data_IF_545607038362
#
_entry.id   IF_545607038362
#
_cell.length_a   1.000
_cell.length_b   1.000
_cell.length_c   1.000
_cell.angle_alpha   90.00
_cell.angle_beta   90.00
_cell.angle_gamma   90.00
#
_symmetry.space_group_name_H-M   'P 1'
#
loop_
_entity.id
_entity.type
_entity.pdbx_description
1 polymer ?
#
# COMPACT_ATOMS: atom_id res chain seq x y z
N UNK A 1 17.16 18.10 11.18
CA UNK A 1 15.83 18.02 10.49
C UNK A 1 15.47 17.25 10.69
N UNK A 2 14.07 17.03 11.12
CA UNK A 2 12.77 16.11 12.13
C UNK A 2 12.40 15.53 10.67
N UNK A 3 12.41 14.33 10.69
CA UNK A 3 11.90 13.20 9.31
C UNK A 3 10.32 13.54 10.70
N UNK A 4 9.06 13.83 9.67
CA UNK A 4 7.55 13.29 10.87
C UNK A 4 7.91 11.57 10.78
N UNK A 5 7.28 11.20 12.19
CA UNK A 5 7.37 9.86 12.49
C UNK A 5 5.82 9.31 11.82
N UNK A 6 6.26 9.02 10.44
CA UNK A 6 4.84 8.81 9.54
C UNK A 6 4.45 6.73 9.97
N UNK A 7 4.35 6.91 11.28
CA UNK A 7 3.78 6.39 12.47
C UNK A 7 2.97 6.45 13.27
N UNK A 8 1.53 6.63 13.24
CA UNK A 8 1.07 7.12 14.20
C UNK A 8 -0.03 5.96 14.58
N UNK A 9 -0.40 5.70 16.00
CA UNK A 9 -1.83 5.11 16.45
C UNK A 9 -3.30 5.71 16.68
N UNK A 10 -4.25 5.63 16.67
CA UNK A 10 -5.35 6.08 16.89
C UNK A 10 -6.15 5.63 18.43
N UNK A 11 -6.64 5.95 18.32
CA UNK A 11 -7.29 6.13 20.13
C UNK A 11 -7.96 4.21 19.60
N UNK A 12 -8.09 3.77 18.62
CA UNK A 12 -9.16 2.88 18.36
C UNK A 12 -8.11 1.63 18.10
N UNK A 13 -7.01 1.72 18.17
CA UNK A 13 -5.77 0.88 17.95
C UNK A 13 -5.30 0.60 16.47
N UNK A 14 -5.79 1.59 15.72
CA UNK A 14 -5.26 1.49 14.22
C UNK A 14 -4.10 2.17 13.94
N UNK A 15 -2.81 1.58 13.32
CA UNK A 15 -1.57 1.73 12.50
C UNK A 15 -1.81 2.73 11.72
N UNK A 16 -1.62 4.27 11.21
CA UNK A 16 -1.41 4.97 10.64
C UNK A 16 -0.54 4.95 10.14
N UNK A 17 0.26 4.27 9.07
CA UNK A 17 1.18 4.50 8.19
C UNK A 17 1.63 4.88 6.42
N UNK A 18 2.83 5.28 5.82
CA UNK A 18 3.04 5.07 4.74
C UNK A 18 4.04 4.54 4.15
N UNK A 19 4.78 3.68 5.13
CA UNK A 19 5.32 2.50 5.12
C UNK A 19 6.63 2.93 4.65
N UNK A 20 7.05 4.54 4.07
CA UNK A 20 7.92 4.72 3.42
C UNK A 20 10.03 4.79 4.40
N UNK A 21 9.46 4.17 4.93
CA UNK A 21 10.75 3.85 6.75
C UNK A 21 11.31 2.97 6.42
N UNK A 22 11.13 1.97 5.47
CA UNK A 22 11.86 0.30 5.00
C UNK A 22 11.88 0.16 3.64
N UNK A 23 12.85 -1.02 3.69
CA UNK A 23 12.61 -1.29 2.08
C UNK A 23 11.71 -2.65 1.77
N UNK A 24 11.30 -3.42 0.83
CA UNK A 24 10.10 -3.81 0.62
C UNK A 24 9.22 -3.15 -0.36
N UNK A 25 7.90 -4.26 -0.63
CA UNK A 25 6.89 -4.30 -2.09
C UNK A 25 6.23 -2.59 -1.91
N UNK A 26 6.05 -2.11 -0.91
CA UNK A 26 5.69 -0.76 -0.31
C UNK A 26 6.37 0.18 -0.45
N UNK A 27 7.48 0.30 -0.01
CA UNK A 27 8.84 1.00 -0.41
C UNK A 27 9.03 1.34 -2.73
N UNK A 28 8.58 -0.10 -3.40
CA UNK A 28 8.75 -0.37 -4.55
C UNK A 28 7.38 0.07 -5.12
N UNK A 29 6.08 -0.13 -4.33
CA UNK A 29 4.93 -0.10 -4.84
C UNK A 29 4.76 2.09 -5.47
N UNK A 30 5.68 2.77 -4.14
CA UNK A 30 5.64 4.24 -4.02
C UNK A 30 6.87 4.44 -4.92
N UNK A 31 7.90 4.39 -5.52
CA UNK A 31 8.43 4.77 -6.70
C UNK A 31 8.25 4.61 -8.04
N UNK A 32 7.21 3.38 -7.83
CA UNK A 32 6.32 3.00 -9.61
C UNK A 32 5.54 4.12 -9.16
N UNK A 33 4.67 4.34 -8.34
CA UNK A 33 3.64 5.57 -8.47
C UNK A 33 4.38 6.57 -8.76
N UNK A 34 5.47 7.13 -8.24
CA UNK A 34 5.78 8.46 -8.40
C UNK A 34 6.52 8.39 -9.59
N UNK A 35 6.67 7.38 -10.58
CA UNK A 35 7.47 7.50 -12.07
C UNK A 35 5.87 7.90 -12.29
N UNK A 36 4.99 7.39 -12.28
CA UNK A 36 3.07 7.77 -12.56
C UNK A 36 2.78 9.18 -12.57
N UNK A 37 3.38 10.00 -12.01
CA UNK A 37 3.35 11.14 -11.39
C UNK A 37 2.47 11.49 -9.96
N UNK A 38 1.88 10.51 -9.65
CA UNK A 38 1.15 10.59 -8.04
C UNK A 38 2.06 11.32 -7.04
N UNK A 39 1.16 12.05 -6.59
CA UNK A 39 1.78 12.82 -5.40
C UNK A 39 1.77 12.92 -4.14
N UNK A 40 0.92 11.77 -3.95
CA UNK A 40 0.62 10.72 -2.33
C UNK A 40 0.89 9.78 -2.14
N UNK A 41 1.71 9.40 -1.18
CA UNK A 41 1.83 7.97 -0.98
C UNK A 41 1.08 7.12 -0.41
N UNK A 42 0.98 6.07 -1.22
CA UNK A 42 -0.10 4.83 -0.57
C UNK A 42 -0.14 5.18 1.00
N UNK A 43 -1.56 5.21 1.48
CA UNK A 43 -2.01 4.73 3.21
C UNK A 43 -2.22 3.76 3.66
N UNK A 44 -1.50 3.16 4.26
CA UNK A 44 -1.77 2.01 5.14
C UNK A 44 -2.51 2.19 6.62
N UNK A 45 -3.58 1.27 6.85
CA UNK A 45 -4.24 1.08 8.16
C UNK A 45 -4.17 0.00 8.39
N UNK A 46 -3.79 -0.46 9.50
CA UNK A 46 -3.45 -1.68 10.29
C UNK A 46 -3.91 -2.01 11.16
N UNK A 47 -4.93 -2.74 11.95
CA UNK A 47 -5.27 -3.21 13.07
C UNK A 47 -4.69 -4.92 13.35
N UNK A 48 -4.32 -4.72 14.72
CA UNK A 48 -4.25 -6.19 15.44
C UNK A 48 -5.38 -6.24 16.29
N UNK A 49 -5.88 -7.45 15.99
CA UNK A 49 -6.73 -8.13 17.01
C UNK A 49 -6.90 -10.03 17.37
N UNK A 50 -7.46 -10.32 18.46
CA UNK A 50 -7.78 -11.57 18.32
C UNK A 50 -8.73 -12.47 17.99
N UNK A 51 -8.50 -13.26 16.70
CA UNK A 51 -9.91 -14.05 16.87
C UNK A 51 -9.31 -15.13 17.09
N UNK A 52 -10.53 -16.03 17.82
CA UNK A 52 -10.74 -17.48 18.79
C UNK A 52 -9.64 -17.68 19.16
N UNK A 53 -8.55 -16.22 20.06
CA UNK A 53 -7.92 -16.43 20.36
C UNK A 53 -6.68 -16.67 19.62
N UNK A 54 -6.70 -16.28 18.72
CA UNK A 54 -5.22 -16.37 17.20
C UNK A 54 -5.14 -14.75 17.18
N UNK A 55 -3.87 -14.51 17.30
CA UNK A 55 -3.65 -13.03 16.31
C UNK A 55 -3.78 -12.83 15.42
N UNK A 56 -4.30 -12.08 15.11
CA UNK A 56 -4.29 -11.53 13.73
C UNK A 56 -4.34 -9.75 13.40
N UNK A 57 -4.23 -9.78 12.25
CA UNK A 57 -3.93 -8.26 11.78
C UNK A 57 -5.15 -8.35 10.21
N UNK A 58 -5.33 -7.17 10.23
CA UNK A 58 -6.30 -6.68 9.65
C UNK A 58 -5.75 -5.03 8.60
N UNK A 59 -5.39 -5.67 7.05
CA UNK A 59 -4.61 -4.26 6.97
C UNK A 59 -4.92 -3.34 5.40
N UNK A 60 -5.53 -2.31 5.77
CA UNK A 60 -6.40 -1.54 4.58
C UNK A 60 -5.45 -0.96 3.71
N UNK A 61 -5.22 -1.05 2.83
CA UNK A 61 -4.51 0.02 2.05
C UNK A 61 -5.14 0.63 0.67
N UNK A 62 -4.71 2.38 0.80
CA UNK A 62 -5.14 3.41 -0.26
C UNK A 62 -4.19 4.11 -0.64
N UNK A 63 -4.76 3.26 -2.46
CA UNK A 63 -3.50 4.26 -3.18
C UNK A 63 -4.82 5.50 -3.92
N UNK A 64 -4.53 6.50 -3.79
CA UNK A 64 -5.13 7.94 -3.79
C UNK A 64 -5.69 7.57 -5.42
N UNK A 65 -6.56 9.17 -5.18
CA UNK A 65 -7.18 9.60 -6.61
C UNK A 65 -5.79 10.10 -7.50
N UNK A 66 -5.65 9.72 -9.03
CA UNK A 66 -4.44 10.21 -9.57
C UNK A 66 -4.72 11.17 -10.05
N UNK A 67 -3.96 12.66 -9.55
CA UNK A 67 -4.10 14.39 -9.45
C UNK A 67 -4.45 14.35 -10.75
N UNK A 68 -3.59 14.39 -12.13
CA UNK A 68 -4.03 14.53 -13.47
C UNK A 68 -4.88 13.68 -14.29
N UNK A 69 -5.26 12.27 -13.40
CA UNK A 69 -5.62 11.46 -14.41
C UNK A 69 -7.34 10.74 -14.07
N UNK A 70 -8.45 11.63 -14.29
CA UNK A 70 -9.63 11.20 -13.32
C UNK A 70 -9.92 9.73 -13.80
N UNK A 71 -9.56 8.70 -14.98
CA UNK A 71 -9.98 7.88 -14.86
C UNK A 71 -9.44 6.75 -14.25
N UNK A 72 -8.25 7.31 -13.58
CA UNK A 72 -7.16 6.02 -12.82
C UNK A 72 -7.98 6.39 -11.08
N UNK A 73 -9.11 4.97 -11.19
CA UNK A 73 -9.90 5.12 -10.13
C UNK A 73 -8.79 4.93 -8.53
N UNK A 74 -9.37 5.64 -7.47
CA UNK A 74 -8.34 4.73 -6.31
C UNK A 74 -8.35 3.78 -6.34
N UNK A 75 -6.82 2.64 -5.69
CA UNK A 75 -6.66 1.48 -5.41
C UNK A 75 -7.31 1.34 -4.43
N UNK A 76 -8.70 0.50 -3.14
CA UNK A 76 -8.75 -0.29 -2.14
C UNK A 76 -8.05 -1.18 -2.59
N UNK A 77 -6.60 -1.61 -0.91
CA UNK A 77 -6.75 -3.05 -0.69
C UNK A 77 -7.11 -3.38 0.88
N UNK A 78 -7.94 -4.66 0.87
CA UNK A 78 -8.19 -5.02 2.60
C UNK A 78 -7.72 -6.56 2.41
N UNK A 79 -6.64 -6.94 3.61
CA UNK A 79 -5.94 -8.00 3.51
C UNK A 79 -6.14 -8.56 4.61
N UNK A 80 -6.22 -9.96 5.78
CA UNK A 80 -6.06 -10.04 6.96
C UNK A 80 -4.93 -11.12 6.49
N UNK A 81 -3.94 -10.87 7.93
CA UNK A 81 -2.83 -11.76 7.90
C UNK A 81 -2.56 -12.12 9.78
N UNK A 82 -1.21 -12.72 9.91
CA UNK A 82 -0.71 -12.76 11.31
C UNK A 82 0.51 -11.56 11.66
N UNK A 83 0.79 -11.42 11.00
CA UNK A 83 1.73 -10.25 11.26
C UNK A 83 1.58 -8.86 10.62
N UNK A 84 1.56 -7.69 11.47
CA UNK A 84 1.22 -6.44 10.21
C UNK A 84 2.42 -6.32 9.48
N UNK A 85 3.45 -6.27 10.31
CA UNK A 85 4.21 -6.26 8.93
C UNK A 85 4.51 -7.30 7.43
N UNK A 86 4.22 -8.26 7.89
CA UNK A 86 3.84 -9.45 6.20
C UNK A 86 2.47 -9.21 5.79
N UNK A 87 1.50 -8.53 6.47
CA UNK A 87 0.28 -8.34 6.00
C UNK A 87 0.58 -6.93 5.14
N UNK A 88 1.30 -6.02 5.64
CA UNK A 88 1.14 -4.46 5.19
C UNK A 88 1.89 -4.61 3.50
N UNK A 89 3.04 -5.18 3.02
CA UNK A 89 3.74 -6.18 2.19
C UNK A 89 2.98 -6.77 0.83
N UNK A 90 1.83 -7.96 1.86
CA UNK A 90 1.14 -8.09 1.22
C UNK A 90 -0.01 -7.00 0.30
N UNK A 91 -0.37 -6.32 0.73
CA UNK A 91 -1.37 -5.82 0.89
C UNK A 91 -0.71 -4.65 -0.56
N UNK A 92 0.57 -4.50 0.05
CA UNK A 92 1.51 -3.41 -1.51
C UNK A 92 1.94 -4.26 -2.62
N UNK A 93 2.06 -5.57 -2.49
CA UNK A 93 1.58 -6.67 -3.45
C UNK A 93 0.76 -6.32 -4.22
N UNK A 94 -0.49 -6.85 -3.54
CA UNK A 94 -2.06 -7.12 -4.25
C UNK A 94 -2.27 -5.44 -5.05
N UNK A 95 -1.60 -4.39 -4.66
CA UNK A 95 -1.90 -3.36 -4.42
C UNK A 95 -1.19 -2.95 -6.53
N UNK A 96 0.49 -3.22 -6.25
CA UNK A 96 1.08 -3.30 -7.38
C UNK A 96 0.16 -4.61 -8.83
N UNK A 97 -0.11 -5.55 -8.22
CA UNK A 97 -1.08 -6.46 -9.14
C UNK A 97 -2.63 -6.05 -9.84
N UNK A 98 -3.51 -5.15 -8.74
CA UNK A 98 -4.00 -4.52 -9.25
C UNK A 98 -4.14 -3.29 -10.75
N UNK A 99 -2.74 -2.28 -9.98
CA UNK A 99 -2.25 -0.96 -10.74
C UNK A 99 -2.07 -1.89 -11.95
N UNK A 100 -1.49 -2.75 -12.41
CA UNK A 100 -0.90 -3.33 -13.41
C UNK A 100 -1.60 -4.18 -14.39
N UNK A 101 -2.80 -4.66 -14.01
CA UNK A 101 -3.78 -5.14 -14.34
C UNK A 101 -4.81 -4.01 -14.88
N UNK A 102 -4.70 -2.33 -13.83
CA UNK A 102 -5.70 -1.38 -14.90
C UNK A 102 -5.27 -0.42 -15.59
N UNK A 103 -3.73 -0.83 -15.49
CA UNK A 103 -3.07 0.65 -16.70
C UNK A 103 -1.74 -0.67 -17.21
N UNK A 104 -2.50 -1.92 -18.59
CA UNK A 104 -1.30 -2.76 -18.76
C UNK A 104 -0.29 -1.86 -19.90
N UNK A 105 -1.42 -0.82 -20.69
CA UNK A 105 -0.19 -0.50 -21.89
C UNK A 105 0.66 0.80 -21.27
N UNK A 106 0.54 0.95 -19.84
CA UNK A 106 1.28 1.86 -19.41
C UNK A 106 2.35 1.44 -18.38
N UNK A 107 2.22 0.61 -17.64
CA UNK A 107 3.13 -0.52 -17.20
C UNK A 107 4.17 -1.09 -17.91
N UNK A 108 3.52 -1.19 -19.03
CA UNK A 108 4.96 -1.89 -20.26
C UNK A 108 6.04 -1.28 -20.46
N UNK A 109 7.30 -1.45 -19.90
CA UNK A 109 8.49 -0.96 -20.08
C UNK A 109 9.42 -0.42 -18.41
N UNK A 110 8.50 -0.62 -17.86
CA UNK A 110 8.59 0.07 -16.17
C UNK A 110 8.75 -1.36 -15.60
N UNK A 111 9.73 -1.09 -13.92
CA UNK A 111 9.79 -2.10 -13.64
C UNK A 111 8.82 -2.84 -12.51
N UNK A 112 7.84 -2.16 -12.36
CA UNK A 112 6.58 -2.88 -11.68
C UNK A 112 5.95 -3.33 -12.57
N UNK A 113 5.68 -3.79 -14.13
CA UNK A 113 5.07 -4.32 -15.43
C UNK A 113 5.98 -5.73 -14.98
N UNK A 114 6.97 -6.55 -13.99
CA UNK A 114 7.98 -7.12 -14.21
C UNK A 114 7.10 -8.14 -13.40
N UNK A 115 6.20 -8.11 -12.18
CA UNK A 115 5.72 -8.07 -11.04
C UNK A 115 4.52 -9.79 -12.23
N UNK A 116 4.78 -10.70 -11.66
CA UNK A 116 3.42 -11.79 -12.40
C UNK A 116 2.26 -11.41 -12.02
N UNK A 117 1.38 -11.23 -13.18
CA UNK A 117 -0.11 -10.96 -12.68
C UNK A 117 -0.87 -12.23 -12.91
#
# INVERSE_FOLDING_TARGET
MAAPSNVSCDYAGHLHTNTLHWEGFSHLLWESLSLFLYTEPPQYDGVEYREEGVPRCRVKMTIPQHPFRSQWHPIEVDVVGYRLVDTIETAALEAIHIFCNQHPMEVVGYPIGLFPV
#
